data_IF_162336856078
#
_entry.id   IF_162336856078
#
_cell.length_a   1.000
_cell.length_b   1.000
_cell.length_c   1.000
_cell.angle_alpha   90.00
_cell.angle_beta   90.00
_cell.angle_gamma   90.00
#
_symmetry.space_group_name_H-M   'P 1'
#
loop_
_entity.id
_entity.type
_entity.pdbx_description
1 polymer ?
#
# COMPACT_ATOMS: atom_id res chain seq x y z
N UNK A 1 8.96 -16.47 1.10
CA UNK A 1 8.08 -17.29 0.67
C UNK A 1 6.84 -17.41 1.34
N UNK A 2 7.02 -17.88 2.93
CA UNK A 2 5.68 -17.90 3.47
C UNK A 2 5.03 -16.67 3.77
N UNK A 3 5.47 -15.71 3.86
CA UNK A 3 4.51 -13.95 3.67
C UNK A 3 4.07 -14.03 1.94
N UNK A 4 4.92 -13.73 1.36
CA UNK A 4 3.65 -14.60 -0.20
C UNK A 4 2.41 -15.20 -0.16
N UNK A 5 2.80 -16.26 0.02
CA UNK A 5 1.43 -17.07 0.43
C UNK A 5 0.41 -16.36 1.64
N UNK A 6 0.76 -16.25 2.71
CA UNK A 6 -0.17 -15.62 3.51
C UNK A 6 -0.87 -14.21 2.79
N UNK A 7 0.71 -13.26 2.05
CA UNK A 7 -0.32 -12.13 1.87
C UNK A 7 -1.71 -12.94 0.44
N UNK A 8 -1.15 -13.49 -0.28
CA UNK A 8 -2.40 -13.87 -1.30
C UNK A 8 -3.76 -14.66 -1.07
N UNK A 9 -3.07 -15.39 0.36
CA UNK A 9 -4.70 -16.06 0.54
C UNK A 9 -5.37 -14.68 1.56
N UNK A 10 -4.90 -14.09 2.34
CA UNK A 10 -5.59 -12.92 2.46
C UNK A 10 -6.14 -12.16 1.50
N UNK A 11 -5.71 -11.95 0.47
CA UNK A 11 -6.30 -11.16 -0.97
C UNK A 11 -7.41 -11.87 -1.64
N UNK A 12 -7.44 -13.19 -1.16
CA UNK A 12 -8.22 -14.33 -2.13
C UNK A 12 -9.64 -13.85 -1.20
N UNK A 13 -9.41 -13.85 0.22
CA UNK A 13 -10.63 -14.25 1.21
C UNK A 13 -11.38 -12.22 1.72
N UNK A 14 -10.54 -11.83 0.84
CA UNK A 14 -11.16 -10.09 1.10
C UNK A 14 -11.99 -9.65 -0.66
N UNK A 15 -11.41 -9.87 -1.29
CA UNK A 15 -11.47 -9.57 -2.63
C UNK A 15 -13.07 -10.25 -3.02
N UNK A 16 -13.60 -11.49 -3.35
CA UNK A 16 -14.57 -11.73 -3.11
C UNK A 16 -15.74 -11.71 -2.68
N UNK A 17 -15.59 -11.35 -1.13
CA UNK A 17 -16.89 -10.34 -0.58
C UNK A 17 -17.05 -9.47 -0.84
N UNK A 18 -16.14 -8.30 -1.02
CA UNK A 18 -16.12 -7.39 -1.22
C UNK A 18 -16.68 -7.19 -2.97
N UNK A 19 -16.36 -7.84 -3.42
CA UNK A 19 -16.98 -7.69 -4.77
C UNK A 19 -18.41 -7.84 -5.09
N UNK A 20 -19.22 -9.44 -4.46
CA UNK A 20 -20.35 -9.75 -4.13
C UNK A 20 -21.19 -8.78 -3.25
N UNK A 21 -20.91 -8.03 -2.34
CA UNK A 21 -21.77 -7.23 -1.51
C UNK A 21 -22.00 -5.91 -2.31
N UNK A 22 -20.67 -5.33 -3.04
CA UNK A 22 -21.10 -4.09 -3.88
C UNK A 22 -21.83 -4.34 -5.06
N UNK A 23 -21.91 -5.29 -5.59
CA UNK A 23 -22.84 -5.68 -7.01
C UNK A 23 -24.24 -5.93 -6.48
N UNK A 24 -24.14 -6.87 -5.48
CA UNK A 24 -25.39 -7.72 -5.12
C UNK A 24 -26.51 -6.71 -4.30
N UNK A 25 -25.76 -5.69 -3.83
CA UNK A 25 -26.83 -4.47 -2.95
C UNK A 25 -27.58 -4.13 -3.52
N UNK A 26 -28.06 -3.90 -5.19
CA UNK A 26 -28.31 -2.98 -6.35
C UNK A 26 -29.60 -3.93 -6.84
N UNK A 27 -30.10 -3.18 -7.37
CA UNK A 27 -31.57 -3.53 -8.60
C UNK A 27 -31.11 -4.18 -9.96
N UNK A 28 -31.26 -4.87 -10.71
CA UNK A 28 -30.49 -4.78 -11.57
C UNK A 28 -30.06 -4.25 -12.72
N UNK A 29 -31.04 -3.25 -12.96
CA UNK A 29 -31.29 -1.89 -13.82
C UNK A 29 -30.01 -1.10 -13.57
N UNK A 30 -29.70 -1.16 -11.94
CA UNK A 30 -28.08 -0.43 -11.55
C UNK A 30 -27.03 -0.88 -11.25
N UNK A 31 -26.85 -2.28 -11.16
CA UNK A 31 -26.16 -2.70 -10.74
C UNK A 31 -24.70 -2.71 -11.51
N UNK A 32 -24.58 -2.54 -12.93
CA UNK A 32 -23.27 -2.07 -13.56
C UNK A 32 -23.10 -1.23 -13.39
N UNK A 33 -23.54 0.38 -13.15
CA UNK A 33 -23.35 1.46 -12.73
C UNK A 33 -22.47 1.36 -11.61
N UNK A 34 -23.19 0.90 -10.50
CA UNK A 34 -22.33 0.84 -9.58
C UNK A 34 -21.43 -0.45 -9.15
N UNK A 35 -21.06 -1.67 -9.98
CA UNK A 35 -19.63 -2.40 -10.55
C UNK A 35 -19.08 -1.34 -11.19
N UNK A 36 -19.26 -0.91 -12.10
CA UNK A 36 -18.28 0.27 -12.55
C UNK A 36 -17.53 1.70 -11.55
N UNK A 37 -18.22 1.95 -10.78
CA UNK A 37 -17.93 2.49 -9.51
C UNK A 37 -16.98 2.11 -9.09
N UNK A 38 -16.93 0.71 -8.41
CA UNK A 38 -16.45 -0.09 -7.59
C UNK A 38 -15.41 -0.29 -8.13
N UNK A 39 -14.73 -0.81 -9.48
CA UNK A 39 -13.72 -1.03 -10.14
C UNK A 39 -13.02 0.50 -10.48
N UNK A 40 -13.63 1.33 -10.63
CA UNK A 40 -13.15 2.85 -10.86
C UNK A 40 -12.28 3.25 -9.45
N UNK A 41 -13.00 2.90 -8.45
CA UNK A 41 -12.45 3.60 -7.05
C UNK A 41 -11.53 2.78 -6.76
N UNK A 42 -11.04 1.32 -7.21
CA UNK A 42 -10.16 0.32 -6.45
C UNK A 42 -8.98 1.00 -7.84
N UNK A 43 -8.73 1.15 -9.10
CA UNK A 43 -7.64 1.59 -10.04
C UNK A 43 -7.34 2.66 -9.93
N UNK A 44 -8.25 3.66 -9.16
CA UNK A 44 -7.26 5.01 -9.03
C UNK A 44 -6.93 5.08 -7.77
N UNK A 45 -7.40 3.93 -6.75
CA UNK A 45 -6.66 4.08 -5.37
C UNK A 45 -5.59 3.34 -5.59
N UNK A 46 -5.22 2.24 -6.43
CA UNK A 46 -3.84 1.30 -7.03
C UNK A 46 -3.33 2.60 -7.46
N UNK A 47 -3.58 2.88 -8.30
CA UNK A 47 -2.42 3.94 -8.73
C UNK A 47 -2.03 5.46 -8.27
N UNK A 48 -2.87 5.55 -7.32
CA UNK A 48 -2.52 6.50 -6.75
C UNK A 48 -1.36 5.71 -5.40
N UNK A 49 -1.57 4.71 -5.03
CA UNK A 49 -0.65 3.48 -3.81
C UNK A 49 0.37 3.21 -4.78
N UNK A 50 0.19 3.04 -5.84
CA UNK A 50 1.88 2.48 -6.46
C UNK A 50 2.82 3.89 -6.61
N UNK A 51 1.71 5.18 -6.85
CA UNK A 51 2.98 6.22 -7.12
C UNK A 51 3.58 7.05 -5.82
N UNK A 52 3.07 6.50 -4.41
CA UNK A 52 3.08 6.77 -3.35
C UNK A 52 4.31 5.74 -2.97
N UNK A 53 4.13 4.40 -3.09
CA UNK A 53 5.00 3.37 -3.43
C UNK A 53 6.26 4.00 -3.77
N UNK A 54 6.45 4.02 -4.91
CA UNK A 54 7.24 4.70 -5.87
C UNK A 54 8.30 5.51 -5.00
N UNK A 55 7.64 6.55 -5.17
CA UNK A 55 8.21 8.09 -4.13
C UNK A 55 9.12 7.39 -2.88
N UNK A 56 8.17 6.89 -1.97
CA UNK A 56 9.00 6.33 -0.94
C UNK A 56 9.92 5.45 -1.16
N UNK A 57 10.11 4.14 -2.26
CA UNK A 57 11.28 3.54 -2.26
C UNK A 57 12.29 4.68 -2.65
N UNK A 58 11.92 5.41 -3.61
CA UNK A 58 13.42 6.35 -4.13
C UNK A 58 13.78 7.58 -3.42
N UNK A 59 12.68 7.59 -2.37
CA UNK A 59 13.68 8.44 -1.44
C UNK A 59 14.12 8.06 0.03
N UNK A 60 13.78 6.62 -0.33
CA UNK A 60 14.06 5.65 1.13
C UNK A 60 15.85 5.05 0.21
N UNK A 61 16.08 5.04 -1.04
CA UNK A 61 17.16 4.49 -1.90
C UNK A 61 18.27 6.36 -1.26
N UNK A 62 17.72 7.20 -1.77
CA UNK A 62 17.87 8.47 -1.35
C UNK A 62 19.05 8.26 -0.29
N UNK A 63 18.34 8.25 0.08
CA UNK A 63 18.62 8.71 1.84
C UNK A 63 19.54 7.61 2.36
N UNK A 64 19.74 6.65 1.97
CA UNK A 64 20.57 5.74 2.06
C UNK A 64 22.11 6.09 1.59
N UNK A 65 21.90 6.39 0.29
CA UNK A 65 22.86 6.99 -0.36
C UNK A 65 23.54 8.22 0.19
N UNK A 66 23.01 9.49 0.68
CA UNK A 66 23.14 10.58 0.83
C UNK A 66 24.24 10.03 2.45
N UNK A 67 23.85 9.26 2.94
CA UNK A 67 24.58 8.62 4.26
C UNK A 67 25.67 7.54 4.48
N UNK A 68 25.60 7.01 2.61
CA UNK A 68 26.87 6.13 2.26
C UNK A 68 28.06 7.03 1.56
N UNK A 69 27.28 7.95 0.93
CA UNK A 69 28.26 8.78 0.01
C UNK A 69 28.06 10.58 0.06
N UNK A 70 28.85 10.74 1.31
CA UNK A 70 28.17 12.11 1.86
C UNK A 70 29.08 13.33 0.62
N UNK A 71 29.66 12.81 -0.29
CA UNK A 71 31.19 13.62 -0.31
C UNK A 71 30.40 13.76 -2.25
N UNK A 72 29.87 12.99 -2.67
CA UNK A 72 28.55 12.85 -3.62
C UNK A 72 28.08 14.46 -3.98
N UNK A 73 27.96 14.96 -5.50
CA UNK A 73 26.92 15.58 -5.32
C UNK A 73 25.15 15.48 -5.21
N UNK A 74 24.53 16.04 -4.69
CA UNK A 74 23.45 15.38 -4.24
C UNK A 74 22.42 15.51 -5.84
N UNK A 75 22.59 16.28 -6.80
CA UNK A 75 21.92 15.98 -8.01
C UNK A 75 22.71 14.61 -8.76
N UNK A 76 23.91 14.19 -8.76
CA UNK A 76 24.27 12.50 -9.07
C UNK A 76 23.85 11.48 -8.01
N UNK A 77 23.53 12.35 -6.32
CA UNK A 77 22.95 11.39 -5.98
C UNK A 77 21.36 11.11 -6.19
N UNK A 78 20.34 11.76 -6.67
CA UNK A 78 19.32 12.16 -7.30
C UNK A 78 18.93 11.02 -8.05
N UNK A 79 19.75 10.95 -8.92
CA UNK A 79 19.89 10.64 -10.59
C UNK A 79 20.22 9.01 -9.86
N UNK A 80 21.01 8.75 -9.01
CA UNK A 80 21.52 7.50 -8.88
C UNK A 80 20.43 6.81 -8.06
N UNK A 81 19.81 7.67 -7.33
CA UNK A 81 18.36 6.81 -6.47
C UNK A 81 17.50 6.60 -7.70
N UNK A 82 17.08 7.69 -8.39
CA UNK A 82 15.88 6.74 -9.68
C UNK A 82 16.41 5.42 -9.90
N UNK A 83 17.72 5.65 -10.60
CA UNK A 83 17.92 4.48 -11.48
C UNK A 83 17.83 3.22 -10.70
N UNK A 84 18.37 3.06 -9.34
CA UNK A 84 18.27 1.69 -8.61
C UNK A 84 16.79 1.57 -8.26
N UNK A 85 16.11 2.51 -7.99
CA UNK A 85 14.69 2.53 -7.88
C UNK A 85 14.25 2.07 -8.98
N UNK A 86 14.61 2.30 -10.16
CA UNK A 86 13.52 2.04 -11.38
C UNK A 86 14.37 0.76 -11.65
N UNK A 87 15.11 0.03 -10.69
CA UNK A 87 15.98 -1.18 -11.65
C UNK A 87 17.35 -1.35 -12.39
N UNK A 88 17.37 -0.17 -12.63
CA UNK A 88 18.63 -0.12 -13.77
C UNK A 88 19.92 0.28 -12.88
N UNK A 89 20.98 -0.54 -13.53
CA UNK A 89 22.18 -0.86 -13.34
C UNK A 89 22.89 0.83 -13.12
N UNK A 90 23.80 0.83 -11.39
CA UNK A 90 24.44 2.28 -11.44
C UNK A 90 25.83 1.91 -11.61
N UNK A 91 26.32 2.48 -12.98
CA UNK A 91 27.60 2.10 -13.29
C UNK A 91 28.49 3.14 -12.31
N UNK A 92 29.38 3.07 -11.68
CA UNK A 92 30.27 3.45 -11.37
C UNK A 92 30.08 3.69 -9.22
N UNK A 93 28.99 2.97 -8.57
CA UNK A 93 28.98 2.57 -7.62
C UNK A 93 29.11 0.76 -7.39
N UNK A 94 29.34 0.38 -6.34
CA UNK A 94 29.45 -1.27 -5.98
C UNK A 94 28.11 -1.79 -5.76
N UNK A 95 27.88 -2.69 -6.18
CA UNK A 95 26.69 -3.29 -6.59
C UNK A 95 26.30 -3.85 -5.02
N UNK A 96 27.16 -3.76 -4.16
CA UNK A 96 26.58 -4.01 -2.83
C UNK A 96 25.64 -3.12 -2.29
N UNK A 97 26.36 -1.70 -2.66
CA UNK A 97 25.85 -0.43 -1.93
C UNK A 97 24.67 -0.16 -2.40
N UNK A 98 24.27 -0.57 -3.79
CA UNK A 98 22.95 -0.17 -4.64
C UNK A 98 21.96 -1.62 -4.40
N UNK A 99 22.92 -2.43 -3.79
CA UNK A 99 21.59 -3.64 -3.39
C UNK A 99 21.18 -3.25 -1.93
N UNK A 100 22.54 -2.70 -1.12
CA UNK A 100 21.67 -1.95 0.30
C UNK A 100 20.96 -0.72 0.48
N UNK A 101 21.23 -0.13 -0.94
CA UNK A 101 19.88 1.29 -0.86
C UNK A 101 18.62 0.70 -0.99
N UNK A 102 18.44 -0.10 -2.59
CA UNK A 102 17.37 -0.98 -2.45
C UNK A 102 16.78 -1.44 -1.71
N UNK A 103 17.03 -2.21 -0.47
CA UNK A 103 17.09 -3.18 0.22
C UNK A 103 16.24 -2.13 1.69
N UNK A 104 17.18 -0.98 1.88
CA UNK A 104 16.38 -0.04 2.63
C UNK A 104 15.59 0.90 2.00
N UNK A 105 15.36 1.46 0.84
CA UNK A 105 14.07 1.50 0.37
C UNK A 105 13.07 0.58 0.61
N UNK A 106 13.14 -0.64 0.04
CA UNK A 106 11.72 -1.50 0.32
C UNK A 106 11.58 -1.57 1.54
N UNK A 107 12.53 -1.67 2.96
CA UNK A 107 12.30 -1.62 4.05
C UNK A 107 11.04 -0.58 4.32
N UNK A 108 11.05 0.89 4.37
CA UNK A 108 10.67 1.93 3.95
C UNK A 108 9.05 1.47 3.77
N UNK A 109 9.18 0.54 2.28
CA UNK A 109 7.99 0.61 1.35
C UNK A 109 6.79 -0.13 2.56
N UNK A 110 7.76 -1.50 3.11
CA UNK A 110 6.93 -2.45 3.75
C UNK A 110 6.71 -2.01 5.14
N UNK A 111 7.13 -1.13 5.47
CA UNK A 111 6.43 -0.13 6.38
C UNK A 111 5.49 0.76 6.70
N UNK A 112 5.45 1.22 5.59
CA UNK A 112 4.28 2.40 4.78
C UNK A 112 3.07 0.93 4.77
N UNK A 113 3.39 0.04 4.13
CA UNK A 113 2.11 -0.90 3.73
C UNK A 113 1.74 -1.74 5.30
N UNK A 114 2.82 -1.72 6.72
CA UNK A 114 2.19 -2.49 7.72
C UNK A 114 1.77 -1.71 8.30
N UNK A 115 2.10 -0.21 8.65
CA UNK A 115 0.74 1.17 9.43
C UNK A 115 -0.65 1.04 8.61
N UNK A 116 -0.31 1.05 7.48
CA UNK A 116 -1.37 0.99 6.82
C UNK A 116 -2.43 -0.13 6.83
N UNK A 117 -2.16 -0.71 6.97
CA UNK A 117 -3.34 -1.95 7.54
C UNK A 117 -3.38 -2.26 8.94
N UNK A 118 -2.42 -1.58 10.07
CA UNK A 118 -2.88 -1.56 11.25
C UNK A 118 -3.84 -0.01 11.38
N UNK A 119 -3.29 0.97 10.76
CA UNK A 119 -4.68 1.66 10.88
C UNK A 119 -5.66 1.59 10.05
N UNK A 120 -5.74 0.41 8.88
CA UNK A 120 -7.44 0.34 8.57
C UNK A 120 -8.25 -0.91 9.63
N UNK A 121 -7.31 -1.52 9.95
CA UNK A 121 -7.83 -2.49 11.08
C UNK A 121 -8.15 -2.00 12.48
N UNK A 122 -7.82 -0.73 12.92
CA UNK A 122 -8.21 -0.29 13.76
C UNK A 122 -9.19 0.45 13.78
N UNK A 123 -9.34 1.54 12.56
CA UNK A 123 -10.55 1.92 11.60
C UNK A 123 -11.59 0.90 12.01
N UNK A 124 -11.40 -0.07 11.07
CA UNK A 124 -12.75 -0.52 11.17
C UNK A 124 -13.07 -1.40 12.16
N UNK A 125 -12.12 -1.85 13.35
CA UNK A 125 -12.58 -2.12 14.40
C UNK A 125 -13.22 -1.02 15.21
N UNK A 126 -12.86 0.26 15.42
CA UNK A 126 -13.78 1.08 15.76
C UNK A 126 -15.08 1.26 15.41
N UNK A 127 -15.49 1.20 14.09
CA UNK A 127 -16.89 1.06 13.56
C UNK A 127 -17.63 -0.02 13.57
N UNK A 128 -17.05 -1.04 13.73
CA UNK A 128 -17.71 -1.91 13.65
C UNK A 128 -18.04 -2.41 15.44
N UNK A 129 -17.26 -1.64 16.01
CA UNK A 129 -17.25 -1.94 17.97
C UNK A 129 -18.35 -1.05 18.69
N UNK A 130 -18.65 0.47 17.79
CA UNK A 130 -19.61 1.65 17.75
C UNK A 130 -20.69 0.65 17.64
N UNK A 131 -21.37 -0.26 16.65
CA UNK A 131 -22.41 -0.61 16.61
C UNK A 131 -23.25 -1.37 17.57
N UNK A 132 -22.79 -2.41 18.16
CA UNK A 132 -23.35 -3.59 19.44
C UNK A 132 -24.34 -2.37 20.36
N UNK A 133 -22.99 -1.55 20.84
CA UNK A 133 -23.15 -0.57 21.92
C UNK A 133 -25.08 0.07 21.18
N UNK A 134 -25.01 0.47 20.23
CA UNK A 134 -26.23 1.39 19.63
C UNK A 134 -27.71 -0.18 19.65
N UNK A 135 -27.72 -0.87 19.46
CA UNK A 135 -28.60 -2.17 19.47
C UNK A 135 -28.73 -2.28 20.45
N UNK A 136 -27.89 -2.13 22.09
CA UNK A 136 -28.17 -2.93 23.32
C UNK A 136 -28.66 -1.42 23.87
N UNK A 137 -29.00 -0.23 23.47
CA UNK A 137 -29.85 0.82 24.06
C UNK A 137 -31.10 0.95 23.35
N UNK A 138 -31.43 0.73 22.44
CA UNK A 138 -32.84 0.30 21.73
C UNK A 138 -33.67 -0.70 22.32
N UNK A 139 -32.99 -1.76 22.47
CA UNK A 139 -34.03 -2.83 23.24
C UNK A 139 -34.24 -2.67 24.83
N UNK A 140 -33.50 -1.98 25.66
CA UNK A 140 -33.66 -1.35 26.32
C UNK A 140 -34.79 -0.53 26.80
N UNK A 141 -35.29 0.46 25.56
CA UNK A 141 -36.02 1.57 25.88
C UNK A 141 -37.57 0.66 25.46
N UNK A 142 -37.50 -0.08 24.65
CA UNK A 142 -38.77 -1.33 24.48
C UNK A 142 -39.24 -2.20 25.50
#
# INVERSE_FOLDING_TARGET
LPGSLIAGAGLGITNTPVTNTSTGSLSRNRAGMASGIDMSARMISLAVNIAVMGFILASGVLAHLIAALPDLDGARLYQLAEAIAAGNPAPGLPDKVAHDALANGFGWVMLYGGIGVWIMAAIGFAVFKARPARQEAAQRLD
#
